data_IF_182269486456
#
_entry.id   IF_182269486456
#
_cell.length_a   1.000
_cell.length_b   1.000
_cell.length_c   1.000
_cell.angle_alpha   90.00
_cell.angle_beta   90.00
_cell.angle_gamma   90.00
#
_symmetry.space_group_name_H-M   'P 1'
#
loop_
_entity.id
_entity.type
_entity.pdbx_description
1 polymer ?
#
# COMPACT_ATOMS: atom_id res chain seq x y z
N UNK A 1 -15.32 1.60 23.58
CA UNK A 1 -16.28 1.74 22.56
C UNK A 1 -16.09 2.79 21.41
N UNK A 2 -15.59 3.18 20.11
CA UNK A 2 -15.41 4.13 19.56
C UNK A 2 -16.22 4.01 18.90
N UNK A 3 -17.49 4.82 18.93
CA UNK A 3 -19.04 5.66 17.92
C UNK A 3 -18.47 6.09 16.52
N UNK A 4 -19.10 5.35 15.40
CA UNK A 4 -18.53 5.83 14.10
C UNK A 4 -19.19 6.53 13.58
N UNK A 5 -19.85 7.51 14.75
CA UNK A 5 -20.84 8.94 14.51
C UNK A 5 -19.78 10.03 13.78
N UNK A 6 -18.30 9.50 14.36
CA UNK A 6 -17.08 10.89 14.04
C UNK A 6 -16.05 10.08 13.31
N UNK A 7 -16.20 9.97 11.97
CA UNK A 7 -15.65 9.22 11.05
C UNK A 7 -14.58 10.05 10.75
N UNK A 8 -13.89 10.84 11.87
CA UNK A 8 -12.87 11.81 11.63
C UNK A 8 -11.61 11.04 10.49
N UNK A 9 -11.56 11.20 9.33
CA UNK A 9 -10.69 10.54 7.91
C UNK A 9 -9.16 9.85 9.37
N UNK A 10 -9.35 8.74 9.42
CA UNK A 10 -8.75 8.05 9.34
C UNK A 10 -7.65 6.88 8.23
N UNK A 11 -7.58 8.30 7.12
CA UNK A 11 -6.73 8.07 6.51
C UNK A 11 -5.18 8.30 7.33
N UNK A 12 -4.22 7.37 7.46
CA UNK A 12 -3.20 7.62 7.58
C UNK A 12 -2.47 7.60 6.10
N UNK A 13 -2.76 9.28 5.92
CA UNK A 13 -2.12 9.94 4.98
C UNK A 13 -0.91 10.03 5.57
N UNK A 14 0.34 9.64 5.55
CA UNK A 14 1.67 10.65 5.55
C UNK A 14 1.43 11.60 4.25
N UNK A 15 1.50 12.59 4.55
CA UNK A 15 1.95 13.95 3.84
C UNK A 15 2.80 14.10 4.14
N UNK A 16 4.31 13.50 3.04
CA UNK A 16 5.48 13.81 2.70
C UNK A 16 5.57 15.62 1.79
N UNK A 17 5.72 16.13 3.30
CA UNK A 17 5.97 17.76 2.64
C UNK A 17 7.47 17.32 2.11
N UNK A 18 7.60 18.55 0.83
CA UNK A 18 8.48 18.67 0.21
C UNK A 18 9.93 19.04 0.43
N UNK A 19 10.44 17.87 1.38
CA UNK A 19 11.41 17.76 2.36
C UNK A 19 13.06 17.69 1.69
N UNK A 20 12.74 17.10 0.31
CA UNK A 20 14.65 16.94 -0.17
C UNK A 20 14.32 17.99 -0.50
N UNK A 21 13.83 19.61 -0.85
CA UNK A 21 14.78 20.82 -0.29
C UNK A 21 15.66 21.57 0.36
N UNK A 22 15.32 20.48 1.29
CA UNK A 22 16.44 21.14 2.68
C UNK A 22 17.62 20.57 3.82
N UNK A 23 17.44 19.52 3.08
CA UNK A 23 19.19 18.36 2.99
C UNK A 23 20.23 19.43 3.37
N UNK A 24 20.22 20.66 2.93
CA UNK A 24 21.32 21.67 2.47
C UNK A 24 21.44 22.70 3.21
N UNK A 25 22.61 22.57 4.58
CA UNK A 25 22.73 24.25 4.66
C UNK A 25 21.50 24.78 5.44
N UNK A 26 22.04 24.72 7.38
CA UNK A 26 21.56 25.53 8.16
C UNK A 26 21.12 27.18 7.94
N UNK A 27 20.66 27.89 7.31
CA UNK A 27 20.31 29.43 7.47
C UNK A 27 19.11 29.41 8.95
N UNK A 28 19.64 30.14 9.66
CA UNK A 28 18.62 30.29 10.82
C UNK A 28 18.45 31.79 10.89
N UNK A 29 17.35 32.28 10.10
CA UNK A 29 16.99 33.71 10.07
C UNK A 29 16.11 33.87 8.79
N UNK A 30 15.23 32.98 8.37
CA UNK A 30 14.16 33.09 7.23
C UNK A 30 13.03 32.98 7.76
N UNK A 31 11.76 34.54 8.08
CA UNK A 31 10.40 33.67 8.36
C UNK A 31 9.65 32.60 7.92
N UNK A 32 9.46 31.62 8.51
CA UNK A 32 8.79 30.40 7.91
C UNK A 32 8.04 31.04 6.93
N UNK A 33 8.27 30.41 5.87
CA UNK A 33 7.56 29.92 4.63
C UNK A 33 6.18 29.20 4.29
N UNK A 34 5.05 29.94 4.27
CA UNK A 34 3.89 28.93 4.81
C UNK A 34 4.14 27.12 4.16
N UNK A 35 3.86 26.38 5.06
CA UNK A 35 4.06 24.77 5.09
C UNK A 35 3.85 24.77 3.31
N UNK A 36 4.73 23.81 2.72
CA UNK A 36 4.07 23.25 1.39
C UNK A 36 2.93 22.33 1.22
N UNK A 37 1.90 23.20 0.26
CA UNK A 37 0.92 22.35 0.02
C UNK A 37 1.33 20.45 -0.04
N UNK A 38 0.38 19.54 0.81
CA UNK A 38 0.73 18.17 0.28
C UNK A 38 0.30 17.74 -1.43
N UNK A 39 1.97 17.28 -1.77
CA UNK A 39 2.13 16.87 -3.26
C UNK A 39 1.76 15.40 -3.55
N UNK A 40 1.80 14.72 -2.29
CA UNK A 40 1.48 13.23 -2.28
C UNK A 40 0.57 12.59 -0.97
N UNK A 41 -0.08 11.57 -1.55
CA UNK A 41 -0.66 10.41 -0.15
C UNK A 41 -0.38 9.37 -0.34
N UNK A 42 0.21 8.62 0.59
CA UNK A 42 0.29 7.18 0.61
C UNK A 42 -0.65 6.51 1.40
N UNK A 43 -1.25 5.42 1.35
CA UNK A 43 -2.02 4.75 1.67
C UNK A 43 -2.01 3.26 1.59
N UNK A 44 -1.97 2.55 2.97
CA UNK A 44 -1.87 1.27 3.21
C UNK A 44 -3.27 0.89 2.39
N UNK A 45 -3.46 -0.77 1.86
CA UNK A 45 -4.61 -1.22 1.46
C UNK A 45 -5.51 -2.52 2.41
N UNK A 46 -4.53 -2.80 3.23
CA UNK A 46 -5.17 -4.33 3.90
C UNK A 46 -5.46 -4.03 5.41
N UNK A 47 -6.80 -3.05 5.52
CA UNK A 47 -6.88 -2.88 7.19
C UNK A 47 -6.86 -1.46 7.05
N UNK A 48 -7.02 -0.56 5.79
CA UNK A 48 -7.25 0.51 5.75
C UNK A 48 -8.17 1.06 4.83
N UNK A 49 -8.04 0.86 3.26
CA UNK A 49 -9.04 1.19 2.46
C UNK A 49 -9.53 -0.27 1.67
N UNK A 50 -9.28 -1.34 2.51
CA UNK A 50 -10.46 -2.65 2.13
C UNK A 50 -10.07 -3.51 3.52
N UNK A 51 -11.25 -3.89 3.93
CA UNK A 51 -11.61 -4.52 4.71
C UNK A 51 -12.22 -6.03 4.91
N UNK A 52 -11.86 -6.92 5.43
CA UNK A 52 -12.20 -7.77 5.71
C UNK A 52 -13.43 -8.93 6.15
N UNK A 53 -13.81 -9.58 5.98
CA UNK A 53 -15.40 -10.04 6.81
C UNK A 53 -14.72 -10.96 7.98
N UNK A 54 -13.82 -12.02 7.69
CA UNK A 54 -12.87 -12.52 8.55
C UNK A 54 -12.18 -12.13 9.53
N UNK A 55 -11.51 -10.65 9.14
CA UNK A 55 -10.59 -10.39 9.43
C UNK A 55 -11.11 -9.29 10.98
N UNK A 56 -12.60 -9.61 11.35
CA UNK A 56 -13.04 -9.21 12.69
C UNK A 56 -13.51 -7.36 12.88
N UNK A 57 -13.92 -7.11 11.37
CA UNK A 57 -14.52 -5.65 11.47
C UNK A 57 -15.75 -5.68 12.52
N UNK A 58 -15.69 -5.64 13.73
CA UNK A 58 -16.80 -5.69 14.72
C UNK A 58 -18.22 -5.08 14.25
N UNK A 59 -19.32 -5.25 13.75
CA UNK A 59 -20.20 -4.46 13.65
C UNK A 59 -20.44 -4.58 12.22
N UNK A 60 -20.07 -4.83 11.19
CA UNK A 60 -19.77 -4.88 9.80
C UNK A 60 -20.69 -6.40 9.29
N UNK A 61 -22.17 -6.39 8.80
CA UNK A 61 -22.22 -7.39 8.29
C UNK A 61 -22.29 -7.76 6.80
N UNK A 62 -22.09 -8.89 6.04
CA UNK A 62 -21.54 -8.62 4.52
C UNK A 62 -23.44 -9.13 3.87
N UNK A 63 -24.08 -8.02 3.32
CA UNK A 63 -25.36 -8.17 3.05
C UNK A 63 -25.55 -9.33 1.70
N UNK A 64 -24.40 -8.40 0.70
CA UNK A 64 -24.61 -9.14 -0.73
C UNK A 64 -23.39 -9.57 -1.37
N UNK A 65 -22.82 -10.58 -2.02
CA UNK A 65 -21.39 -10.65 -2.46
C UNK A 65 -22.01 -11.30 -4.05
N UNK A 66 -21.00 -10.47 -5.09
CA UNK A 66 -21.31 -11.31 -6.11
C UNK A 66 -19.78 -10.74 -7.00
N UNK A 67 -19.01 -12.10 -7.25
CA UNK A 67 -17.71 -12.50 -7.33
C UNK A 67 -17.76 -12.01 -8.94
N UNK A 68 -18.92 -12.14 -9.66
CA UNK A 68 -19.07 -12.42 -10.92
C UNK A 68 -18.79 -10.67 -11.74
N UNK A 69 -19.50 -10.05 -10.80
CA UNK A 69 -19.38 -8.67 -11.38
C UNK A 69 -18.14 -7.81 -10.08
N UNK A 70 -17.87 -8.61 -9.40
CA UNK A 70 -16.59 -8.10 -8.31
C UNK A 70 -17.13 -6.84 -7.09
N UNK A 71 -18.27 -7.07 -7.36
CA UNK A 71 -19.28 -6.18 -6.23
C UNK A 71 -20.37 -6.20 -4.89
N UNK A 72 -20.03 -5.87 -3.93
CA UNK A 72 -20.74 -6.33 -2.66
C UNK A 72 -21.49 -5.19 -2.21
N UNK A 73 -22.38 -5.57 -0.94
CA UNK A 73 -22.93 -4.78 -0.37
C UNK A 73 -22.71 -5.16 1.29
N UNK A 74 -22.13 -4.35 2.40
CA UNK A 74 -21.86 -4.27 3.42
C UNK A 74 -22.80 -3.80 3.95
N UNK A 75 -23.32 -4.13 5.37
CA UNK A 75 -23.89 -3.14 6.38
C UNK A 75 -23.79 -3.06 8.10
N UNK A 76 -23.79 -1.61 8.22
CA UNK A 76 -23.12 -0.93 9.63
C UNK A 76 -23.55 -1.62 10.66
N UNK A 77 -23.09 -1.63 12.00
CA UNK A 77 -23.63 -1.68 13.23
C UNK A 77 -25.05 -0.54 13.27
N UNK A 78 -25.77 0.32 12.43
CA UNK A 78 -26.55 1.11 12.40
C UNK A 78 -27.41 1.02 11.31
N UNK A 79 -27.28 0.07 10.74
CA UNK A 79 -28.34 -0.50 9.56
C UNK A 79 -27.60 0.31 8.52
N UNK A 80 -26.49 0.91 8.08
CA UNK A 80 -26.27 1.80 7.29
C UNK A 80 -25.61 0.54 6.30
N UNK A 81 -26.22 0.87 5.00
CA UNK A 81 -25.51 -0.16 3.40
C UNK A 81 -24.88 0.61 2.88
N UNK A 82 -23.48 0.03 2.33
CA UNK A 82 -22.78 0.28 1.48
C UNK A 82 -22.67 -0.53 0.43
N UNK A 83 -21.96 0.14 -0.74
CA UNK A 83 -21.91 -0.44 -1.81
C UNK A 83 -20.16 -0.78 -2.14
N UNK A 84 -19.77 -1.84 -2.51
CA UNK A 84 -18.24 -2.19 -2.40
C UNK A 84 -17.98 -2.91 -3.47
N UNK A 85 -16.47 -2.54 -3.99
CA UNK A 85 -15.84 -3.43 -4.92
C UNK A 85 -15.65 -4.77 -4.04
N UNK A 86 -15.32 -5.98 -4.65
CA UNK A 86 -14.27 -6.41 -4.33
C UNK A 86 -13.04 -6.83 -4.48
N UNK A 87 -12.08 -7.28 -3.67
CA UNK A 87 -10.57 -7.41 -3.64
C UNK A 87 -10.31 -8.86 -3.36
N UNK A 88 -9.84 -9.42 -4.75
CA UNK A 88 -9.99 -11.09 -4.54
C UNK A 88 -9.08 -11.50 -3.83
N UNK A 89 -8.58 -12.34 -2.68
CA UNK A 89 -7.90 -12.70 -1.68
C UNK A 89 -8.13 -14.15 -1.44
N UNK A 90 -7.13 -15.14 -1.65
CA UNK A 90 -6.12 -16.42 -1.71
C UNK A 90 -6.56 -17.04 0.14
N UNK A 91 -6.23 -15.85 1.06
CA UNK A 91 -6.01 -16.39 2.24
C UNK A 91 -7.48 -15.98 3.16
N UNK A 92 -7.90 -14.78 3.35
CA UNK A 92 -8.68 -13.72 3.95
C UNK A 92 -10.10 -13.57 3.90
N UNK A 93 -10.61 -14.31 2.34
CA UNK A 93 -11.67 -14.20 1.59
C UNK A 93 -11.47 -12.86 1.16
N UNK A 94 -12.88 -12.33 0.21
CA UNK A 94 -13.02 -11.24 -0.39
C UNK A 94 -13.22 -9.87 0.30
N UNK A 95 -11.83 -9.44 0.42
CA UNK A 95 -11.97 -8.00 0.73
C UNK A 95 -13.16 -6.61 -0.14
N UNK A 96 -13.45 -6.03 0.77
CA UNK A 96 -14.66 -4.89 0.79
C UNK A 96 -14.05 -3.77 1.12
N UNK A 97 -13.92 -2.87 -0.82
CA UNK A 97 -13.74 -1.88 -0.85
C UNK A 97 -14.78 -0.38 -0.51
N UNK A 98 -15.39 0.08 0.04
CA UNK A 98 -16.57 1.30 -0.33
C UNK A 98 -16.15 2.26 -1.72
N UNK A 99 -17.54 2.14 -2.70
CA UNK A 99 -17.57 2.86 -3.44
C UNK A 99 -17.09 4.33 -2.88
N UNK A 100 -17.57 5.22 -1.78
CA UNK A 100 -17.26 6.57 -1.59
C UNK A 100 -15.57 6.21 -1.20
N UNK A 101 -15.04 5.11 -0.90
CA UNK A 101 -13.55 5.21 -0.69
C UNK A 101 -12.54 5.67 -2.33
N UNK A 102 -13.14 5.10 -3.04
CA UNK A 102 -13.22 5.14 -4.51
C UNK A 102 -13.09 6.77 -4.70
N UNK A 103 -13.85 7.29 -4.74
CA UNK A 103 -14.38 8.82 -5.01
C UNK A 103 -13.65 9.42 -4.46
N UNK A 104 -13.17 9.36 -2.77
CA UNK A 104 -11.84 10.22 -2.67
C UNK A 104 -10.88 10.09 -2.88
N UNK A 105 -10.58 9.02 -3.70
CA UNK A 105 -9.10 8.93 -3.87
C UNK A 105 -8.82 9.35 -5.55
N UNK A 106 -9.77 9.04 -6.03
CA UNK A 106 -10.52 10.17 -7.86
C UNK A 106 -10.44 11.59 -7.05
N UNK A 107 -11.03 12.02 -6.12
CA UNK A 107 -11.10 13.52 -6.04
C UNK A 107 -9.91 14.17 -5.61
N UNK A 108 -9.07 13.37 -4.57
CA UNK A 108 -7.45 13.71 -4.28
C UNK A 108 -7.06 13.70 -5.95
N UNK A 109 -6.80 12.86 -6.72
CA UNK A 109 -6.01 12.89 -8.04
C UNK A 109 -6.52 14.08 -8.72
N UNK A 110 -7.70 14.59 -9.05
CA UNK A 110 -8.03 15.47 -9.36
C UNK A 110 -8.15 16.70 -8.98
N UNK A 111 -8.06 17.06 -7.59
CA UNK A 111 -7.15 17.90 -6.72
C UNK A 111 -5.54 18.31 -7.17
N UNK A 112 -4.87 17.20 -8.04
CA UNK A 112 -3.28 17.29 -8.24
C UNK A 112 -2.26 16.91 -7.23
N UNK A 113 -3.17 15.82 -6.21
CA UNK A 113 -2.29 14.67 -5.11
C UNK A 113 -1.79 13.55 -6.09
N UNK A 114 -0.51 13.36 -6.10
CA UNK A 114 -0.18 12.06 -6.69
C UNK A 114 -0.85 11.01 -5.23
N UNK A 115 -1.35 9.83 -5.23
CA UNK A 115 -1.61 8.79 -4.56
C UNK A 115 -1.14 7.51 -4.73
N UNK A 116 -0.29 7.21 -3.92
CA UNK A 116 0.79 5.79 -3.95
C UNK A 116 -0.25 4.82 -3.03
N UNK A 117 -0.80 3.57 -3.45
CA UNK A 117 -1.25 2.68 -2.42
C UNK A 117 -0.34 1.70 -2.28
N UNK A 118 -0.05 1.60 -1.18
CA UNK A 118 1.06 0.35 -0.60
C UNK A 118 0.75 -0.42 0.04
N UNK A 119 1.25 -1.90 0.06
CA UNK A 119 0.56 -3.16 0.31
C UNK A 119 2.06 -3.78 0.79
N UNK A 120 1.31 -5.00 1.85
CA UNK A 120 2.05 -6.41 1.81
C UNK A 120 1.77 -6.96 1.10
N UNK A 121 1.14 -7.48 0.47
CA UNK A 121 0.79 -7.95 -0.50
C UNK A 121 1.34 -8.83 -1.63
N UNK A 122 1.45 -9.73 -2.07
CA UNK A 122 2.22 -10.60 -3.39
C UNK A 122 1.97 -9.63 -4.46
N UNK A 123 2.93 -9.92 -5.86
CA UNK A 123 2.76 -9.32 -6.77
C UNK A 123 1.39 -9.65 -7.47
N UNK A 124 1.93 -11.22 -7.21
CA UNK A 124 0.32 -11.82 -8.13
C UNK A 124 -0.94 -11.95 -7.81
N UNK A 125 -1.40 -11.64 -6.47
CA UNK A 125 -1.87 -11.30 -5.71
C UNK A 125 -2.68 -9.35 -5.97
N UNK A 126 -2.04 -8.66 -6.00
CA UNK A 126 -2.05 -7.52 -6.48
C UNK A 126 -2.87 -7.67 -8.31
N UNK A 127 -1.97 -7.85 -8.86
CA UNK A 127 -2.40 -8.48 -10.31
C UNK A 127 -3.71 -8.26 -10.58
N UNK A 128 -4.43 -9.48 -9.69
CA UNK A 128 -5.41 -9.73 -9.89
C UNK A 128 -6.72 -8.82 -8.88
N UNK A 129 -5.96 -7.99 -8.59
CA UNK A 129 -6.99 -6.59 -7.75
C UNK A 129 -6.99 -5.78 -8.53
N UNK A 130 -5.69 -5.27 -9.41
CA UNK A 130 -5.80 -3.51 -10.21
C UNK A 130 -7.17 -3.51 -10.74
N UNK A 131 -7.41 -4.41 -11.32
CA UNK A 131 -9.08 -4.15 -11.82
C UNK A 131 -10.10 -3.48 -11.36
N UNK A 132 -10.03 -3.98 -10.26
CA UNK A 132 -11.37 -3.24 -9.12
C UNK A 132 -10.51 -2.58 -8.11
N UNK A 133 -9.60 -2.12 -8.25
CA UNK A 133 -8.58 -0.55 -7.30
C UNK A 133 -8.75 0.51 -8.23
N UNK A 134 -8.64 1.44 -7.60
CA UNK A 134 -8.82 3.11 -7.66
C UNK A 134 -7.77 3.65 -8.97
N UNK A 135 -8.00 3.79 -9.68
CA UNK A 135 -6.43 4.47 -10.27
C UNK A 135 -5.85 5.34 -9.08
N UNK A 136 -4.41 5.38 -8.99
CA UNK A 136 -3.11 5.63 -8.27
C UNK A 136 -2.33 5.72 -8.93
N UNK A 137 -1.49 6.82 -8.85
CA UNK A 137 -0.12 7.50 -9.06
C UNK A 137 1.01 6.18 -9.51
N UNK A 138 1.04 5.24 -8.30
CA UNK A 138 1.86 4.28 -8.12
C UNK A 138 1.23 3.26 -7.37
N UNK A 139 1.44 2.00 -7.33
CA UNK A 139 1.42 0.81 -6.45
C UNK A 139 2.09 0.17 -5.72
N UNK A 140 2.58 -0.05 -4.76
CA UNK A 140 3.76 -0.50 -3.98
C UNK A 140 3.05 -1.78 -3.18
N UNK A 141 3.84 -2.80 -3.51
CA UNK A 141 3.59 -4.43 -3.34
C UNK A 141 4.98 -4.92 -2.42
N UNK A 142 4.26 -5.89 -1.98
CA UNK A 142 5.74 -7.08 -1.72
C UNK A 142 6.30 -6.32 -0.47
N UNK A 143 5.95 -5.60 0.46
CA UNK A 143 6.31 -4.74 1.19
C UNK A 143 7.52 -3.35 1.21
N UNK A 144 7.58 -2.94 -0.18
CA UNK A 144 7.98 -2.19 -0.98
C UNK A 144 8.82 -2.20 -1.98
N UNK A 145 9.28 -4.00 -1.94
CA UNK A 145 10.04 -4.91 -3.20
C UNK A 145 9.41 -4.18 -4.37
N UNK A 146 8.27 -4.05 -4.79
CA UNK A 146 8.13 -4.19 -6.32
C UNK A 146 6.86 -2.73 -6.56
N UNK A 147 7.29 -1.51 -7.19
CA UNK A 147 6.75 0.00 -7.52
C UNK A 147 5.94 -1.00 -8.93
N UNK A 148 4.94 -0.75 -9.27
CA UNK A 148 4.05 -0.97 -10.39
C UNK A 148 3.86 0.89 -10.85
N UNK A 149 4.20 1.12 -11.92
CA UNK A 149 3.25 2.43 -12.61
C UNK A 149 1.94 2.32 -13.52
N UNK A 150 1.16 2.82 -13.10
CA UNK A 150 0.30 2.94 -14.59
C UNK A 150 0.67 3.53 -15.39
N UNK A 151 0.53 2.67 -17.17
CA UNK A 151 1.05 3.47 -18.41
C UNK A 151 -0.21 3.34 -19.25
N UNK A 152 -0.54 4.34 -19.89
CA UNK A 152 -1.50 4.08 -21.09
C UNK A 152 -1.37 3.54 -22.10
N UNK A 153 -1.28 2.31 -22.76
CA UNK A 153 -0.88 2.43 -24.17
C UNK A 153 -1.95 2.73 -25.22
N UNK A 154 -1.54 2.67 -26.57
CA UNK A 154 -2.38 3.23 -27.12
C UNK A 154 -3.91 3.36 -27.98
N UNK A 155 -4.13 2.13 -27.34
CA UNK A 155 -5.38 1.84 -27.09
C UNK A 155 -6.82 2.85 -26.49
N UNK A 156 -5.80 3.13 -25.10
CA UNK A 156 -6.45 3.74 -23.98
C UNK A 156 -6.53 2.94 -22.85
N UNK A 157 -5.71 1.81 -23.11
CA UNK A 157 -6.11 0.72 -21.85
C UNK A 157 -4.66 0.99 -20.83
N UNK A 158 -5.37 0.84 -19.92
CA UNK A 158 -4.23 1.21 -18.37
C UNK A 158 -3.88 -0.28 -17.92
N UNK A 159 -2.25 0.00 -18.19
CA UNK A 159 -1.87 -1.14 -17.77
C UNK A 159 -0.22 -1.21 -16.89
N UNK A 160 -0.07 -1.93 -16.27
CA UNK A 160 0.89 -1.58 -14.72
C UNK A 160 2.45 -1.71 -15.12
N UNK A 161 3.45 -1.37 -15.10
CA UNK A 161 4.84 -1.42 -15.82
C UNK A 161 5.93 -2.04 -14.15
N UNK A 162 6.60 -2.60 -14.14
CA UNK A 162 7.24 -2.53 -13.11
C UNK A 162 8.45 -1.70 -13.02
N UNK A 163 9.10 -0.94 -11.71
CA UNK A 163 10.01 0.27 -11.57
C UNK A 163 11.36 -0.74 -11.76
N UNK A 164 11.82 -1.20 -12.84
CA UNK A 164 13.50 -1.97 -12.75
C UNK A 164 14.40 -1.41 -12.39
N UNK A 165 14.52 0.07 -12.25
CA UNK A 165 15.51 0.42 -12.04
C UNK A 165 15.43 0.57 -10.23
N UNK A 166 14.12 1.17 -9.86
CA UNK A 166 14.08 0.61 -8.36
C UNK A 166 14.92 -0.78 -8.25
N UNK A 167 13.82 -1.53 -9.11
CA UNK A 167 14.58 -3.36 -8.19
C UNK A 167 15.86 -3.68 -8.33
N UNK A 168 16.60 -2.69 -9.55
CA UNK A 168 18.25 -3.13 -9.29
C UNK A 168 18.74 -2.47 -8.08
N UNK A 169 18.70 -1.17 -7.80
CA UNK A 169 19.00 -0.43 -6.32
C UNK A 169 18.69 -1.72 -5.36
N UNK A 170 17.57 -1.89 -5.20
CA UNK A 170 17.37 -2.74 -4.17
C UNK A 170 18.21 -3.81 -3.91
N UNK A 171 18.32 -4.71 -5.27
CA UNK A 171 18.96 -5.86 -5.07
C UNK A 171 20.63 -5.07 -4.83
N UNK A 172 20.88 -4.23 -5.28
CA UNK A 172 22.18 -3.93 -4.76
C UNK A 172 22.40 -3.88 -3.40
N UNK A 173 21.31 -3.83 -2.70
CA UNK A 173 21.33 -3.90 -0.83
C UNK A 173 20.82 -5.21 -0.24
N UNK A 174 20.10 -6.08 -1.35
CA UNK A 174 19.44 -7.26 -0.62
C UNK A 174 20.55 -8.34 -0.86
N UNK A 175 21.48 -8.45 -2.19
CA UNK A 175 21.86 -9.16 -2.49
C UNK A 175 21.66 -9.81 -3.96
N UNK A 176 21.83 -10.52 -4.35
CA UNK A 176 20.98 -11.66 -5.33
C UNK A 176 19.95 -12.83 -4.48
N UNK A 177 19.04 -13.03 -5.35
CA UNK A 177 17.64 -13.33 -4.87
C UNK A 177 17.87 -15.18 -6.04
N UNK A 178 18.97 -15.43 -5.64
CA UNK A 178 19.53 -17.49 -6.30
C UNK A 178 18.22 -18.23 -5.06
N UNK A 179 17.77 -19.41 -6.38
CA UNK A 179 17.05 -20.29 -5.98
C UNK A 179 17.57 -21.54 -5.55
N UNK A 180 17.98 -22.17 -4.47
CA UNK A 180 17.20 -21.74 -3.13
C UNK A 180 18.03 -20.88 -2.46
N UNK A 181 17.48 -19.77 -2.15
CA UNK A 181 18.21 -18.76 -1.10
C UNK A 181 19.12 -19.21 0.18
N UNK A 182 19.98 -18.83 0.34
CA UNK A 182 20.67 -19.29 1.54
C UNK A 182 20.20 -19.16 2.70
N UNK A 183 20.66 -19.38 4.13
CA UNK A 183 20.03 -19.03 4.99
C UNK A 183 20.34 -17.50 5.29
N UNK A 184 19.79 -16.46 6.27
CA UNK A 184 20.03 -15.14 6.39
C UNK A 184 21.38 -14.89 6.30
N UNK A 185 22.29 -15.98 7.45
CA UNK A 185 23.91 -15.77 7.88
C UNK A 185 24.53 -15.59 6.50
N UNK A 186 24.34 -16.37 5.38
CA UNK A 186 25.10 -16.87 4.48
C UNK A 186 24.70 -16.10 2.84
N UNK A 187 23.51 -15.14 3.56
CA UNK A 187 23.38 -13.95 2.23
C UNK A 187 23.81 -12.90 2.00
N UNK A 188 24.43 -12.63 1.16
CA UNK A 188 25.48 -10.78 0.44
C UNK A 188 24.64 -10.07 0.18
N UNK A 189 25.29 -8.81 0.94
CA UNK A 189 24.84 -7.52 0.49
C UNK A 189 24.47 -6.77 1.97
N UNK A 190 24.29 -5.01 1.58
CA UNK A 190 24.45 -4.48 2.79
C UNK A 190 23.33 -4.99 4.17
N UNK A 191 21.99 -5.67 3.37
CA UNK A 191 20.95 -5.72 4.28
C UNK A 191 21.85 -6.81 5.29
N UNK A 192 22.22 -7.81 4.62
CA UNK A 192 22.33 -8.82 5.35
C UNK A 192 24.08 -8.73 6.05
N UNK A 193 24.67 -8.19 6.01
CA UNK A 193 25.72 -7.47 6.96
C UNK A 193 24.77 -6.58 7.90
N UNK A 194 24.04 -5.60 7.59
CA UNK A 194 23.31 -5.69 8.69
C UNK A 194 22.76 -6.43 9.99
N UNK A 195 21.68 -7.29 8.97
CA UNK A 195 20.98 -8.31 10.11
C UNK A 195 22.34 -9.27 10.62
N UNK A 196 23.76 -9.70 10.22
CA UNK A 196 24.53 -10.16 10.97
C UNK A 196 25.28 -9.14 12.17
N UNK A 197 24.81 -8.56 11.72
CA UNK A 197 25.74 -7.41 12.91
C UNK A 197 24.70 -6.84 14.29
N UNK A 198 23.18 -6.81 13.93
CA UNK A 198 22.26 -7.09 14.80
C UNK A 198 22.25 -8.36 15.78
N UNK A 199 22.46 -9.55 14.68
CA UNK A 199 22.16 -10.81 15.71
C UNK A 199 23.93 -10.69 16.80
N UNK A 200 24.49 -10.03 15.90
CA UNK A 200 26.11 -10.31 16.87
C UNK A 200 25.95 -9.68 18.50
N UNK A 201 24.54 -8.29 18.17
CA UNK A 201 25.01 -7.61 19.53
C UNK A 201 23.63 -8.14 20.22
N UNK A 202 22.50 -9.65 20.12
CA UNK A 202 21.98 -9.96 20.73
C UNK A 202 20.37 -10.23 20.23
N UNK A 203 20.48 -8.90 19.35
CA UNK A 203 19.36 -8.80 18.94
C UNK A 203 18.52 -9.76 17.90
N UNK A 204 17.29 -10.22 18.16
CA UNK A 204 16.33 -10.89 17.10
C UNK A 204 15.69 -10.25 15.75
N UNK A 205 16.57 -10.05 14.74
CA UNK A 205 15.58 -9.51 13.61
C UNK A 205 14.54 -10.67 12.60
N UNK A 206 13.95 -10.31 12.70
CA UNK A 206 12.71 -11.39 11.58
C UNK A 206 13.04 -11.03 10.13
N UNK A 207 13.62 -12.73 9.83
CA UNK A 207 14.44 -13.25 8.66
C UNK A 207 13.97 -13.56 7.63
N UNK A 208 12.62 -14.23 8.14
CA UNK A 208 12.03 -14.95 7.67
C UNK A 208 11.11 -14.14 5.77
N UNK A 209 11.42 -14.76 5.31
CA UNK A 209 10.59 -14.30 3.73
C UNK A 209 9.36 -14.85 4.28
N UNK A 210 8.19 -14.81 2.88
CA UNK A 210 7.35 -14.58 2.74
C UNK A 210 7.09 -16.73 1.72
N UNK A 211 8.59 -16.98 1.53
CA UNK A 211 8.41 -18.02 1.28
C UNK A 211 8.61 -19.35 2.17
N UNK A 212 7.07 -19.69 1.98
CA UNK A 212 6.88 -20.83 3.05
C UNK A 212 5.86 -21.41 2.23
#
# INVERSE_FOLDING_TARGET
MLSWGTARRALLAIAVFDYLSRCGGADVGRAASPPARPSAVFSDIDGTIVHYHRGGVKGVEVVEEDCESMTGVVRDARGNERKCRLLSSSRLGNGFMSLPTIDMINELRAKGLRVTLVTGARTTTMLKRIPTLPLCDALVCESGSCILYPTTGRDGETYWLPDLAWRERLLAVVGDQAEPLPPPEGRQGALWDLYRRLLGQGMRADALGYIA
#
